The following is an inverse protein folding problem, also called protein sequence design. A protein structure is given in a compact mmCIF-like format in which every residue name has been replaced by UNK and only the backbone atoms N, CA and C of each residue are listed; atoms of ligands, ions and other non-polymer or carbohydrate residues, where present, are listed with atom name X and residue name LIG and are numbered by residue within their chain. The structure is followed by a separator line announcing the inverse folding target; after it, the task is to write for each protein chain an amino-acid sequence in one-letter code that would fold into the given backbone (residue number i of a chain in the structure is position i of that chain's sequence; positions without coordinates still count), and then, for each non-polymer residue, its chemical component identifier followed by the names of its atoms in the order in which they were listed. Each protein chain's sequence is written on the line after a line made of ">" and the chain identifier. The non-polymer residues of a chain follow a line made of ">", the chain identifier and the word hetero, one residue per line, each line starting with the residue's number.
data_IF_536391046593
#
_entry.id   IF_536391046593
#
_cell.length_a   1.000
_cell.length_b   1.000
_cell.length_c   1.000
_cell.angle_alpha   90.00
_cell.angle_beta   90.00
_cell.angle_gamma   90.00
#
_symmetry.space_group_name_H-M   'P 1'
#
loop_
_entity.id
_entity.type
_entity.pdbx_description
1 polymer ?
#
# COMPACT_ATOMS: atom_id res chain seq x y z
N UNK A 1 -24.56 -63.51 9.82
CA UNK A 1 -24.93 -61.72 9.74
C UNK A 1 -24.01 -60.92 11.04
N UNK A 2 -22.37 -61.02 10.31
CA UNK A 2 -21.57 -60.37 11.41
C UNK A 2 -21.25 -58.92 10.98
N UNK A 3 -21.65 -58.23 11.75
CA UNK A 3 -21.09 -56.52 12.40
C UNK A 3 -19.44 -56.65 12.14
N UNK A 4 -19.22 -56.06 11.11
CA UNK A 4 -17.77 -55.81 11.11
C UNK A 4 -18.20 -53.55 12.22
N UNK A 5 -17.68 -54.15 13.09
CA UNK A 5 -17.35 -52.90 14.33
C UNK A 5 -15.94 -52.35 14.14
N UNK A 6 -15.82 -51.58 12.71
CA UNK A 6 -14.65 -51.09 12.62
C UNK A 6 -14.35 -50.38 13.70
N UNK A 7 -13.23 -50.40 14.40
CA UNK A 7 -13.12 -49.43 15.43
C UNK A 7 -13.02 -48.26 15.06
N UNK A 8 -13.52 -47.17 16.27
CA UNK A 8 -13.63 -45.73 15.79
C UNK A 8 -12.22 -45.34 15.88
N UNK A 9 -11.26 -45.84 15.82
CA UNK A 9 -10.23 -44.67 16.30
C UNK A 9 -9.42 -44.90 14.20
N UNK A 10 -9.27 -45.77 13.86
CA UNK A 10 -9.28 -46.03 12.63
C UNK A 10 -9.99 -45.36 10.82
N UNK A 11 -11.90 -45.19 11.56
CA UNK A 11 -12.32 -43.91 10.43
C UNK A 11 -11.81 -42.87 11.17
N UNK A 12 -11.40 -42.29 12.59
CA UNK A 12 -10.45 -41.04 12.54
C UNK A 12 -9.41 -40.84 11.75
N UNK A 13 -8.78 -41.91 11.55
CA UNK A 13 -7.14 -41.59 11.05
C UNK A 13 -7.34 -41.31 9.59
N UNK A 14 -8.79 -42.12 8.89
CA UNK A 14 -8.69 -41.64 7.48
C UNK A 14 -9.60 -40.58 7.37
N UNK A 15 -10.41 -39.87 8.33
CA UNK A 15 -10.97 -38.67 8.23
C UNK A 15 -9.81 -37.79 8.60
N UNK A 16 -9.14 -37.69 9.44
CA UNK A 16 -8.13 -36.52 9.34
C UNK A 16 -7.40 -36.19 8.56
N UNK A 17 -6.93 -36.45 7.12
CA UNK A 17 -6.33 -35.93 6.35
C UNK A 17 -7.56 -35.67 5.41
N UNK A 18 -8.42 -35.84 5.16
CA UNK A 18 -10.03 -35.26 3.87
C UNK A 18 -9.65 -33.83 5.08
N UNK A 19 -10.16 -34.00 6.58
CA UNK A 19 -10.72 -33.13 7.63
C UNK A 19 -9.48 -31.68 7.43
N UNK A 20 -8.06 -32.06 7.34
CA UNK A 20 -7.27 -31.07 6.99
C UNK A 20 -6.86 -30.33 5.75
N UNK A 21 -7.39 -31.48 5.00
CA UNK A 21 -7.43 -30.75 3.31
C UNK A 21 -8.35 -29.80 3.21
N UNK A 22 -9.63 -30.26 4.13
CA UNK A 22 -10.56 -29.29 3.67
C UNK A 22 -10.81 -27.95 4.57
N UNK A 23 -9.93 -27.84 6.03
CA UNK A 23 -9.22 -27.02 6.50
C UNK A 23 -8.58 -26.21 5.82
N UNK A 24 -7.69 -26.24 5.08
CA UNK A 24 -5.98 -26.10 4.43
C UNK A 24 -7.26 -25.30 2.85
N UNK A 25 -8.02 -25.60 2.89
CA UNK A 25 -8.43 -25.33 1.22
C UNK A 25 -9.43 -23.83 1.57
N UNK A 26 -10.29 -23.95 2.94
CA UNK A 26 -11.05 -22.90 3.55
C UNK A 26 -9.86 -21.58 3.94
N UNK A 27 -8.62 -22.00 4.50
CA UNK A 27 -7.74 -20.79 4.63
C UNK A 27 -7.40 -20.56 3.04
N UNK A 28 -6.91 -21.63 2.48
CA UNK A 28 -6.53 -20.55 1.05
C UNK A 28 -7.37 -19.51 0.55
N UNK A 29 -8.86 -19.98 0.22
CA UNK A 29 -9.43 -19.21 0.08
C UNK A 29 -9.82 -17.69 0.56
N UNK A 30 -9.94 -18.38 1.97
CA UNK A 30 -10.17 -17.04 3.45
C UNK A 30 -9.04 -15.76 2.69
N UNK A 31 -7.77 -16.29 2.67
CA UNK A 31 -6.43 -15.66 2.27
C UNK A 31 -6.60 -14.83 1.04
N UNK A 32 -6.92 -15.46 -0.23
CA UNK A 32 -7.06 -14.99 -1.38
C UNK A 32 -8.73 -14.12 -1.36
N UNK A 33 -9.37 -14.55 -0.53
CA UNK A 33 -10.65 -13.24 -0.22
C UNK A 33 -10.11 -11.74 0.01
N UNK A 34 -9.26 -11.87 1.56
CA UNK A 34 -8.23 -11.12 2.24
C UNK A 34 -7.42 -10.52 1.43
N UNK A 35 -6.66 -10.71 0.16
CA UNK A 35 -5.91 -10.03 -0.91
C UNK A 35 -6.84 -9.41 -1.83
N UNK A 36 -8.20 -9.89 -2.08
CA UNK A 36 -8.98 -8.97 -2.95
C UNK A 36 -8.90 -7.44 -2.31
N UNK A 37 -8.95 -7.51 -1.27
CA UNK A 37 -8.96 -5.59 -0.72
C UNK A 37 -8.08 -5.00 -0.84
N UNK A 38 -6.49 -5.86 -1.48
CA UNK A 38 -5.47 -5.16 -1.78
C UNK A 38 -4.95 -5.28 -2.99
N UNK A 39 -5.59 -5.42 -4.03
CA UNK A 39 -5.35 -5.46 -5.19
C UNK A 39 -6.11 -4.63 -6.21
N UNK A 40 -5.53 -3.32 -6.73
CA UNK A 40 -5.28 -2.87 -7.28
C UNK A 40 -6.82 -2.03 -8.17
N UNK A 41 -7.82 -1.08 -7.99
CA UNK A 41 -8.54 -0.80 -9.13
C UNK A 41 -7.75 -0.21 -10.31
N UNK A 42 -7.97 -0.70 -11.32
CA UNK A 42 -7.80 -0.10 -12.64
C UNK A 42 -9.01 0.89 -12.93
N UNK A 43 -8.48 2.51 -12.81
CA UNK A 43 -9.26 3.74 -13.08
C UNK A 43 -8.82 3.67 -14.31
N UNK A 44 -9.59 3.11 -15.57
CA UNK A 44 -9.49 3.28 -16.76
C UNK A 44 -10.20 4.94 -16.89
N UNK A 45 -9.88 5.85 -17.70
CA UNK A 45 -9.92 7.00 -18.58
C UNK A 45 -11.68 7.34 -18.65
N UNK A 46 -12.09 7.90 -18.32
CA UNK A 46 -13.36 8.81 -18.81
C UNK A 46 -13.03 10.30 -18.84
N UNK A 47 -12.25 10.61 -19.75
CA UNK A 47 -12.30 12.17 -20.11
C UNK A 47 -13.51 12.72 -21.17
N UNK A 48 -14.41 13.36 -20.31
CA UNK A 48 -15.18 14.30 -21.33
C UNK A 48 -15.56 15.48 -20.22
N UNK A 49 -14.65 16.87 -20.18
CA UNK A 49 -15.55 18.08 -20.45
C UNK A 49 -14.73 18.96 -20.86
N UNK A 50 -14.57 19.21 -21.99
CA UNK A 50 -13.62 20.86 -22.50
C UNK A 50 -14.37 21.77 -22.13
N UNK A 51 -13.61 22.56 -21.63
CA UNK A 51 -12.57 24.07 -22.33
C UNK A 51 -12.10 24.65 -21.59
N UNK A 52 -10.62 25.34 -21.92
CA UNK A 52 -10.43 25.83 -23.15
C UNK A 52 -8.52 26.00 -22.93
N UNK A 53 -7.80 25.68 -24.24
CA UNK A 53 -6.95 26.19 -24.68
C UNK A 53 -5.56 26.47 -24.03
N UNK A 54 -4.21 25.99 -24.83
CA UNK A 54 -3.11 26.09 -25.36
C UNK A 54 -2.39 25.35 -24.08
N UNK A 55 -1.64 24.46 -24.39
CA UNK A 55 -1.08 23.79 -25.58
C UNK A 55 -0.59 22.36 -25.63
N UNK A 56 -1.38 21.41 -26.72
CA UNK A 56 -0.78 20.07 -27.29
C UNK A 56 0.37 20.56 -27.37
N UNK A 57 1.30 19.76 -26.84
CA UNK A 57 2.58 18.72 -27.69
C UNK A 57 2.45 17.58 -27.72
N UNK A 58 2.96 16.73 -28.65
CA UNK A 58 2.48 15.48 -28.51
C UNK A 58 3.51 14.70 -27.61
N UNK A 59 3.36 13.94 -26.67
CA UNK A 59 4.10 13.36 -26.13
C UNK A 59 5.01 12.07 -26.69
N UNK A 60 5.92 12.72 -27.81
CA UNK A 60 6.92 11.95 -28.06
C UNK A 60 7.62 11.32 -26.73
N UNK A 61 7.35 9.80 -27.11
CA UNK A 61 8.08 8.20 -26.23
C UNK A 61 9.57 9.03 -26.30
N UNK A 62 10.37 9.35 -26.08
CA UNK A 62 11.76 10.03 -26.43
C UNK A 62 12.42 9.05 -25.45
N UNK A 63 12.67 7.77 -26.46
CA UNK A 63 13.78 6.75 -25.59
C UNK A 63 14.69 7.86 -25.38
N UNK A 64 15.06 8.72 -23.87
CA UNK A 64 15.74 9.00 -23.76
C UNK A 64 16.38 8.75 -22.25
N UNK A 65 17.17 7.13 -22.99
CA UNK A 65 17.59 6.75 -21.81
C UNK A 65 18.78 7.76 -20.72
N UNK A 66 19.40 8.86 -20.75
CA UNK A 66 19.71 9.88 -20.38
C UNK A 66 18.72 11.03 -19.86
N UNK A 67 17.51 11.00 -19.76
CA UNK A 67 17.03 12.02 -18.74
C UNK A 67 17.31 11.39 -17.31
N UNK A 68 18.19 11.81 -16.46
CA UNK A 68 18.33 11.12 -14.72
C UNK A 68 16.79 11.65 -14.23
N UNK A 69 16.45 10.16 -14.05
CA UNK A 69 15.07 9.62 -13.08
C UNK A 69 14.94 11.08 -11.88
N UNK A 70 14.25 11.88 -11.86
CA UNK A 70 14.78 12.55 -10.61
C UNK A 70 14.34 11.87 -9.29
N UNK A 71 15.24 11.18 -8.81
CA UNK A 71 15.27 10.60 -8.02
C UNK A 71 14.96 11.20 -6.05
N UNK A 72 15.60 12.36 -6.12
CA UNK A 72 15.90 13.01 -4.87
C UNK A 72 14.25 13.94 -4.22
N UNK A 73 13.21 13.39 -5.13
CA UNK A 73 11.90 14.08 -4.51
C UNK A 73 11.85 12.96 -2.89
N UNK A 74 11.40 13.24 -2.21
CA UNK A 74 10.88 12.50 -0.67
C UNK A 74 9.49 13.29 -0.17
N UNK A 75 8.75 12.16 -0.16
CA UNK A 75 7.51 11.99 -0.01
C UNK A 75 7.26 12.06 1.65
N UNK A 76 6.71 12.58 2.68
CA UNK A 76 6.63 12.74 3.80
C UNK A 76 4.93 12.81 4.30
N UNK A 77 4.70 11.29 4.52
CA UNK A 77 2.98 11.15 4.71
C UNK A 77 3.32 10.37 6.49
N UNK A 78 1.65 10.59 7.03
CA UNK A 78 1.55 9.58 8.18
C UNK A 78 1.47 8.10 7.76
N UNK A 79 2.27 7.55 8.73
CA UNK A 79 2.80 6.14 8.82
C UNK A 79 2.67 5.53 10.06
N UNK A 80 1.03 4.51 10.33
CA UNK A 80 1.23 3.91 11.78
C UNK A 80 1.12 5.16 12.74
N UNK A 81 1.68 5.13 13.45
CA UNK A 81 1.78 5.68 14.67
C UNK A 81 2.78 6.95 14.70
N UNK A 82 3.33 7.36 13.62
CA UNK A 82 3.83 8.68 12.99
C UNK A 82 4.02 8.83 11.97
N UNK A 83 5.41 9.43 11.66
CA UNK A 83 5.46 10.39 10.02
C UNK A 83 6.80 9.56 9.42
N UNK A 84 5.87 8.61 8.07
CA UNK A 84 7.45 7.76 7.18
C UNK A 84 7.76 8.90 6.39
N UNK A 85 9.26 8.75 5.89
CA UNK A 85 9.79 9.61 4.80
C UNK A 85 9.81 8.19 3.60
N UNK A 86 9.18 8.89 2.43
CA UNK A 86 9.31 7.76 1.20
C UNK A 86 10.07 8.37 0.10
N UNK A 87 10.56 7.59 -0.75
CA UNK A 87 11.07 8.25 -1.74
C UNK A 87 10.30 8.30 -3.02
N UNK A 88 10.52 8.74 -3.80
CA UNK A 88 9.73 9.25 -5.14
C UNK A 88 9.12 7.65 -6.22
N UNK A 89 9.50 6.64 -5.50
CA UNK A 89 8.51 5.56 -6.06
C UNK A 89 7.55 4.84 -4.97
N UNK A 90 7.74 5.50 -4.07
CA UNK A 90 6.67 5.05 -2.52
C UNK A 90 7.28 3.99 -1.50
N UNK A 91 8.63 3.73 -1.85
CA UNK A 91 9.25 3.00 -0.68
C UNK A 91 9.59 3.58 0.36
N UNK A 92 9.34 2.88 1.65
CA UNK A 92 9.58 3.93 3.09
C UNK A 92 11.34 3.78 3.23
N UNK A 93 11.76 4.99 3.34
CA UNK A 93 12.98 5.12 3.79
C UNK A 93 13.46 5.60 5.77
N UNK A 94 12.61 6.02 6.14
CA UNK A 94 12.98 6.17 7.49
C UNK A 94 11.45 6.66 8.06
N UNK A 95 11.43 6.92 9.14
CA UNK A 95 10.29 6.72 10.15
C UNK A 95 10.41 7.80 10.95
N UNK A 96 9.73 8.31 11.68
CA UNK A 96 9.84 9.11 13.18
C UNK A 96 8.26 9.38 13.48
N UNK A 97 9.15 8.74 14.89
CA UNK A 97 7.86 8.44 15.93
C UNK A 97 7.65 9.46 16.55
N UNK A 98 6.29 10.26 16.11
CA UNK A 98 5.82 11.78 16.51
C UNK A 98 4.42 11.71 16.74
N UNK A 99 3.86 12.29 17.89
CA UNK A 99 2.66 12.05 17.77
C UNK A 99 1.60 12.74 17.33
N UNK A 100 0.67 12.33 15.96
CA UNK A 100 0.23 12.93 15.48
C UNK A 100 -1.01 13.73 16.31
N UNK A 101 -1.60 13.43 17.41
CA UNK A 101 -2.66 13.62 18.18
C UNK A 101 -2.43 15.09 18.34
N UNK A 102 -1.51 15.92 18.61
CA UNK A 102 -1.18 17.00 19.35
C UNK A 102 -1.19 18.13 17.86
N UNK A 103 -1.12 17.53 17.01
CA UNK A 103 -0.36 18.30 15.30
C UNK A 103 -2.15 19.46 14.88
N UNK A 104 -1.94 20.56 14.64
CA UNK A 104 -3.15 21.12 13.88
C UNK A 104 -3.94 20.02 12.75
N UNK A 105 -5.01 20.30 12.85
CA UNK A 105 -5.86 19.21 11.98
C UNK A 105 -5.58 19.64 10.36
N UNK A 106 -5.44 21.02 10.09
CA UNK A 106 -4.84 21.49 8.60
C UNK A 106 -3.22 20.14 8.27
N UNK A 107 -2.33 20.12 9.11
CA UNK A 107 -0.71 19.75 9.08
C UNK A 107 -1.30 17.76 9.01
N UNK A 108 -1.98 17.43 10.32
CA UNK A 108 -2.44 16.16 9.81
C UNK A 108 -3.39 15.87 8.33
N UNK A 109 -4.48 16.62 8.40
CA UNK A 109 -4.73 16.69 6.57
C UNK A 109 -3.44 16.42 5.31
N UNK A 110 -2.80 17.49 5.28
CA UNK A 110 -1.39 17.48 4.58
C UNK A 110 -0.90 16.43 4.75
N UNK A 111 -0.09 15.54 5.83
CA UNK A 111 0.52 14.31 6.27
C UNK A 111 -0.65 13.24 5.45
N UNK A 112 -1.58 13.32 5.22
CA UNK A 112 -2.46 12.01 4.79
C UNK A 112 -2.30 11.88 3.63
N UNK A 113 -2.61 13.07 2.63
CA UNK A 113 -2.07 13.89 1.24
C UNK A 113 -0.85 13.11 0.92
N UNK A 114 -0.17 13.20 1.60
CA UNK A 114 1.38 13.14 1.49
C UNK A 114 2.04 14.95 1.10
N UNK A 115 3.21 15.00 1.71
CA UNK A 115 3.84 16.45 1.85
C UNK A 115 4.71 16.01 0.72
N UNK A 116 5.28 16.35 -0.94
CA UNK A 116 6.39 16.16 -1.31
C UNK A 116 7.40 17.31 -1.11
N UNK A 117 8.66 17.04 -0.98
CA UNK A 117 9.66 18.01 -1.02
C UNK A 117 11.20 17.68 -2.20
N UNK A 118 11.18 19.05 -2.56
CA UNK A 118 12.55 18.68 -3.52
C UNK A 118 13.66 18.27 -3.41
N UNK A 119 14.27 18.99 -2.13
CA UNK A 119 15.25 19.48 -1.50
C UNK A 119 15.48 18.77 -0.13
N UNK A 120 16.33 17.74 0.27
CA UNK A 120 16.24 17.14 1.42
C UNK A 120 16.62 18.59 2.68
N UNK A 121 16.82 19.84 1.96
CA UNK A 121 16.39 20.55 3.33
C UNK A 121 15.49 21.32 4.02
N UNK A 122 14.53 21.14 2.60
CA UNK A 122 13.00 21.60 3.32
C UNK A 122 12.26 20.49 3.74
N UNK A 123 12.74 19.08 3.19
CA UNK A 123 12.36 18.09 4.07
C UNK A 123 12.45 18.33 5.88
N UNK A 124 13.53 18.40 6.05
CA UNK A 124 14.36 18.63 7.30
C UNK A 124 13.98 19.94 8.30
N UNK A 125 13.82 20.63 7.71
CA UNK A 125 12.97 22.06 7.99
C UNK A 125 11.86 21.84 8.57
N UNK A 126 10.79 21.18 7.86
CA UNK A 126 9.94 21.08 7.72
C UNK A 126 9.53 19.85 9.46
N UNK A 127 10.23 18.64 9.28
CA UNK A 127 10.60 17.93 10.14
C UNK A 127 10.80 18.54 11.60
N UNK A 128 11.48 19.21 11.42
CA UNK A 128 12.26 20.14 12.92
C UNK A 128 10.47 21.11 13.34
N UNK A 129 9.83 21.43 12.15
CA UNK A 129 8.79 22.34 12.93
C UNK A 129 7.82 21.52 13.49
N UNK A 130 7.89 20.26 12.96
CA UNK A 130 6.55 19.42 13.95
C UNK A 130 7.17 18.86 15.04
N UNK A 131 8.22 18.80 15.72
CA UNK A 131 9.09 18.23 16.64
C UNK A 131 9.28 20.03 17.86
N UNK A 132 9.48 20.47 17.32
CA UNK A 132 9.08 21.74 18.24
C UNK A 132 7.74 22.46 18.85
#
# INVERSE_FOLDING_TARGET
>A
MNTKIKSAAKLFFELLPLVLSAVFLFLCVFLIGHFKSYTISPQKSSVEKEEAAKSALPVTLIDNEDVPFITDVRTIAEHQNGIGVFNCFGELLEVYEINLDFLPTSDRHALKEGISFDSEGEMRNFLESLDS
#
